data_IF_777496685317
#
_entry.id   IF_777496685317
#
_cell.length_a   1.000
_cell.length_b   1.000
_cell.length_c   1.000
_cell.angle_alpha   90.00
_cell.angle_beta   90.00
_cell.angle_gamma   90.00
#
_symmetry.space_group_name_H-M   'P 1'
#
loop_
_entity.id
_entity.type
_entity.pdbx_description
1 polymer ?
#
# COMPACT_ATOMS: atom_id res chain seq x y z
N UNK A 1 -1.31 7.48 15.65
CA UNK A 1 -1.58 6.89 14.86
C UNK A 1 -0.61 6.36 13.58
N UNK A 2 0.05 5.59 12.76
CA UNK A 2 1.34 5.40 12.19
C UNK A 2 0.53 6.22 10.47
N UNK A 3 0.85 6.96 9.57
CA UNK A 3 0.63 7.05 8.54
C UNK A 3 1.00 6.02 7.52
N UNK A 4 -0.19 5.62 6.67
CA UNK A 4 0.25 3.90 6.03
C UNK A 4 -0.12 4.65 4.75
N UNK A 5 -0.98 5.95 4.16
CA UNK A 5 -0.46 6.62 3.25
C UNK A 5 -1.66 8.40 3.39
N UNK A 6 -1.29 8.69 2.21
CA UNK A 6 -1.15 10.09 2.16
C UNK A 6 -1.62 10.33 0.35
N UNK A 7 -2.56 11.34 0.80
CA UNK A 7 -3.00 11.66 -1.08
C UNK A 7 -3.12 13.28 -1.08
N UNK A 8 -2.91 13.87 -1.92
CA UNK A 8 -2.44 15.64 -2.31
C UNK A 8 -2.91 15.77 -3.69
N UNK A 9 -3.41 16.86 -3.55
CA UNK A 9 -3.75 17.73 -5.13
C UNK A 9 -2.51 18.70 -5.35
N UNK A 10 -2.10 18.24 -6.17
CA UNK A 10 -0.49 18.86 -7.01
C UNK A 10 -0.60 20.12 -7.73
N UNK A 11 -2.14 19.99 -8.37
CA UNK A 11 -2.64 21.80 -9.19
C UNK A 11 -1.99 21.21 -10.24
N UNK A 12 -0.96 22.48 -10.75
CA UNK A 12 0.12 21.93 -12.32
C UNK A 12 1.14 22.17 -11.84
N UNK A 13 1.82 22.08 -10.74
CA UNK A 13 3.51 22.22 -10.05
C UNK A 13 4.16 21.37 -10.91
N UNK A 14 3.77 20.52 -11.51
CA UNK A 14 4.81 19.78 -12.16
C UNK A 14 4.01 19.93 -14.10
N UNK A 15 3.05 19.65 -14.21
CA UNK A 15 2.56 19.76 -15.40
C UNK A 15 2.85 21.64 -16.15
N UNK A 16 2.79 22.31 -15.35
CA UNK A 16 3.42 23.12 -16.32
C UNK A 16 5.13 23.32 -16.44
N UNK A 17 5.66 23.13 -15.26
CA UNK A 17 7.06 22.93 -15.31
C UNK A 17 7.56 21.98 -16.71
N UNK A 18 7.05 20.74 -16.61
CA UNK A 18 7.52 20.13 -17.79
C UNK A 18 6.64 19.84 -19.49
N UNK A 19 5.82 20.86 -19.23
CA UNK A 19 4.97 20.83 -20.39
C UNK A 19 3.96 20.04 -20.90
N UNK A 20 3.75 19.21 -19.44
CA UNK A 20 2.18 18.39 -19.97
C UNK A 20 1.24 19.44 -20.79
N UNK A 21 0.93 19.41 -21.90
CA UNK A 21 -0.49 19.99 -22.28
C UNK A 21 -1.80 19.02 -22.55
N UNK A 22 -2.77 18.97 -22.94
CA UNK A 22 -3.86 18.22 -23.65
C UNK A 22 -4.77 19.46 -23.91
N UNK A 23 -5.57 19.13 -25.43
CA UNK A 23 -6.30 19.98 -26.30
C UNK A 23 -7.60 19.58 -25.55
N UNK A 24 -8.12 20.87 -24.99
CA UNK A 24 -9.68 20.82 -24.29
C UNK A 24 -11.01 20.62 -25.74
N UNK A 25 -11.99 20.64 -25.47
CA UNK A 25 -13.17 20.28 -26.35
C UNK A 25 -13.50 21.57 -27.24
N UNK A 26 -13.28 22.83 -26.57
CA UNK A 26 -12.97 23.80 -27.04
C UNK A 26 -11.47 24.19 -28.09
N UNK A 27 -10.58 23.19 -28.41
CA UNK A 27 -9.67 23.43 -29.17
C UNK A 27 -7.98 23.40 -28.31
N UNK A 28 -8.44 24.46 -26.90
CA UNK A 28 -7.33 25.35 -26.40
C UNK A 28 -6.39 24.39 -25.90
N UNK A 29 -4.87 24.85 -26.23
CA UNK A 29 -4.07 23.56 -25.35
C UNK A 29 -4.15 24.07 -23.61
N UNK A 30 -4.65 22.95 -22.47
CA UNK A 30 -4.74 23.57 -21.28
C UNK A 30 -3.92 22.53 -20.67
N UNK A 31 -3.06 22.92 -19.23
CA UNK A 31 -2.39 22.35 -18.62
C UNK A 31 -3.09 21.20 -17.42
N UNK A 32 -2.63 20.38 -17.57
CA UNK A 32 -3.23 19.24 -16.70
C UNK A 32 -2.82 19.95 -15.45
N UNK A 33 -4.19 19.11 -14.48
CA UNK A 33 -4.37 19.45 -13.18
C UNK A 33 -3.80 18.35 -12.66
N UNK A 34 -2.99 18.24 -11.53
CA UNK A 34 -2.49 16.56 -11.16
C UNK A 34 -2.65 16.19 -9.53
N UNK A 35 -2.92 15.27 -9.12
CA UNK A 35 -2.93 14.76 -7.83
C UNK A 35 -2.31 13.51 -7.97
N UNK A 36 -1.32 13.46 -6.70
CA UNK A 36 -1.01 12.06 -6.11
C UNK A 36 -1.55 11.40 -4.85
N UNK A 37 -0.96 10.03 -5.00
CA UNK A 37 -1.60 8.96 -4.05
C UNK A 37 -0.20 8.00 -3.69
N UNK A 38 0.34 8.17 -2.18
CA UNK A 38 0.73 7.21 -1.91
C UNK A 38 0.56 6.49 -0.84
N UNK A 39 1.06 5.17 -0.42
CA UNK A 39 0.71 4.06 0.16
C UNK A 39 2.11 3.40 0.69
N UNK A 40 2.68 3.31 1.94
CA UNK A 40 3.80 2.88 2.55
C UNK A 40 3.69 1.30 2.19
N UNK A 41 3.94 0.68 1.47
CA UNK A 41 3.70 -1.16 1.52
C UNK A 41 4.39 -1.18 2.33
N UNK A 42 5.87 -1.04 2.48
CA UNK A 42 6.69 -1.79 3.14
C UNK A 42 6.38 -1.59 4.78
N UNK A 43 5.70 -0.53 4.94
CA UNK A 43 5.59 0.78 6.25
C UNK A 43 3.86 -0.16 6.90
N UNK A 44 3.25 -0.88 5.66
CA UNK A 44 2.00 -1.63 6.22
C UNK A 44 2.28 -2.58 6.89
N UNK A 45 3.28 -3.69 6.45
CA UNK A 45 3.24 -4.68 7.14
C UNK A 45 3.75 -4.43 9.13
N UNK A 46 4.48 -3.32 9.32
CA UNK A 46 5.14 -2.91 10.41
C UNK A 46 3.65 -2.39 11.33
N UNK A 47 2.93 -1.21 10.11
CA UNK A 47 1.68 -0.61 11.35
C UNK A 47 0.78 -2.35 11.59
N UNK A 48 0.57 -3.46 10.31
CA UNK A 48 -0.30 -4.53 10.75
C UNK A 48 -0.10 -5.50 11.91
N UNK A 49 1.32 -5.04 12.16
CA UNK A 49 2.05 -5.87 13.67
C UNK A 49 1.47 -5.62 14.35
N UNK A 50 2.05 -4.32 14.39
CA UNK A 50 1.54 -3.43 15.70
C UNK A 50 0.05 -2.92 16.23
N UNK A 51 -0.93 -3.11 15.11
CA UNK A 51 -2.33 -3.23 15.50
C UNK A 51 -3.16 -4.90 15.48
N UNK A 52 -2.29 -5.63 14.98
CA UNK A 52 -2.71 -6.92 15.34
C UNK A 52 -1.28 -7.88 15.59
N UNK A 53 -1.27 -7.79 16.95
CA UNK A 53 -0.14 -9.09 17.86
C UNK A 53 -1.04 -8.94 19.26
N UNK A 54 -0.58 -10.08 19.74
CA UNK A 54 -0.66 -10.41 21.45
C UNK A 54 0.47 -10.80 22.03
N UNK A 55 0.71 -11.25 23.28
CA UNK A 55 1.93 -11.04 23.99
C UNK A 55 2.24 -12.31 23.29
N UNK A 56 1.72 -13.21 22.44
CA UNK A 56 2.34 -14.50 21.68
C UNK A 56 2.64 -14.32 20.67
N UNK A 57 2.45 -13.24 19.90
CA UNK A 57 3.34 -12.94 18.69
C UNK A 57 2.10 -12.17 17.66
N UNK A 58 2.70 -12.64 16.71
CA UNK A 58 1.47 -11.83 15.10
C UNK A 58 0.44 -12.45 15.15
N UNK A 59 -0.65 -11.64 14.72
CA UNK A 59 -2.07 -12.14 14.46
C UNK A 59 -2.12 -11.27 12.94
N UNK A 60 -1.95 -12.71 12.27
CA UNK A 60 -2.12 -11.97 10.48
C UNK A 60 -3.29 -12.18 10.21
N UNK A 61 -4.03 -10.94 9.81
CA UNK A 61 -5.80 -10.72 8.73
C UNK A 61 -5.29 -11.82 7.85
N UNK A 62 -6.79 -12.47 7.60
CA UNK A 62 -6.51 -13.55 6.53
C UNK A 62 -5.78 -13.21 5.36
N UNK A 63 -6.21 -11.99 4.78
CA UNK A 63 -6.12 -11.39 3.21
C UNK A 63 -4.47 -11.12 3.07
N UNK A 64 -4.05 -11.29 4.46
CA UNK A 64 -2.70 -10.52 4.31
C UNK A 64 -1.60 -11.78 5.17
N UNK A 65 -2.42 -12.78 5.28
CA UNK A 65 -1.11 -13.98 6.16
C UNK A 65 -0.47 -14.47 5.41
N UNK A 66 1.11 -14.37 5.44
CA UNK A 66 1.81 -15.47 4.54
C UNK A 66 1.68 -16.78 3.88
N UNK A 67 0.54 -17.50 5.05
CA UNK A 67 0.04 -18.03 4.90
C UNK A 67 -1.35 -18.87 5.25
N UNK A 68 -2.46 -19.30 4.79
CA UNK A 68 -3.87 -19.18 5.22
C UNK A 68 -3.86 -20.36 6.51
N UNK A 69 -2.73 -21.55 6.45
CA UNK A 69 -3.20 -22.77 7.68
C UNK A 69 -1.30 -23.00 7.50
N UNK A 70 -1.09 -23.89 8.52
CA UNK A 70 0.23 -24.66 8.84
C UNK A 70 -0.08 -25.85 9.50
N UNK A 71 0.26 -27.08 8.67
CA UNK A 71 0.54 -28.13 9.15
C UNK A 71 1.60 -28.80 10.07
N UNK A 72 1.34 -29.29 11.68
CA UNK A 72 2.59 -29.55 12.09
C UNK A 72 2.40 -30.98 12.40
N UNK A 73 3.37 -31.83 12.20
CA UNK A 73 4.09 -33.17 12.44
C UNK A 73 4.46 -33.20 13.69
N UNK A 74 3.70 -33.61 14.64
CA UNK A 74 4.52 -33.56 15.96
C UNK A 74 5.05 -34.60 16.28
N UNK A 75 4.98 -35.96 15.24
CA UNK A 75 6.02 -37.28 15.29
C UNK A 75 6.26 -37.32 13.71
N UNK A 76 7.91 -36.26 13.54
CA UNK A 76 8.35 -36.39 12.34
C UNK A 76 9.59 -37.47 12.49
N UNK A 77 9.64 -38.29 11.52
CA UNK A 77 10.70 -39.18 11.76
C UNK A 77 10.27 -40.88 12.28
N UNK A 78 9.12 -40.53 13.28
CA UNK A 78 8.51 -42.25 13.36
C UNK A 78 8.47 -43.15 12.18
N UNK A 79 8.99 -44.16 12.74
CA UNK A 79 9.37 -45.50 11.60
C UNK A 79 7.89 -46.62 11.71
N UNK A 80 7.09 -46.16 12.80
CA UNK A 80 6.07 -46.79 12.49
C UNK A 80 4.42 -45.92 12.06
#
# INVERSE_FOLDING_TARGET
GIEVGHIFYLGDKYSAALGAKVQSKEGQNIVVKMGCYGIGVSRLIGAIIEASHDDKGIIWPASVAPFKAIIINLKSGDAE
#
